data_IF_668549673648
#
_entry.id   IF_668549673648
#
_cell.length_a   1.000
_cell.length_b   1.000
_cell.length_c   1.000
_cell.angle_alpha   90.00
_cell.angle_beta   90.00
_cell.angle_gamma   90.00
#
_symmetry.space_group_name_H-M   'P 1'
#
loop_
_entity.id
_entity.type
_entity.pdbx_description
1 polymer ?
#
# COMPACT_ATOMS: atom_id res chain seq x y z
N UNK A 1 15.05 13.58 76.94
CA UNK A 1 15.37 12.45 76.07
C UNK A 1 15.55 12.68 74.60
N UNK A 2 16.00 11.99 73.78
CA UNK A 2 18.01 11.12 74.25
C UNK A 2 18.55 11.42 73.19
N UNK A 3 19.13 12.02 72.99
CA UNK A 3 20.42 12.28 71.37
C UNK A 3 20.59 10.87 70.72
N UNK A 4 21.08 10.43 69.58
CA UNK A 4 22.24 9.87 69.27
C UNK A 4 22.29 10.33 67.69
N UNK A 5 23.36 10.38 66.86
CA UNK A 5 24.22 11.06 66.26
C UNK A 5 24.48 10.19 65.54
N UNK A 6 25.29 9.88 64.31
CA UNK A 6 26.62 9.59 63.46
C UNK A 6 26.43 8.02 62.44
N UNK A 7 27.03 8.37 61.39
CA UNK A 7 27.56 8.04 60.55
C UNK A 7 27.25 6.66 59.42
N UNK A 8 27.86 6.67 58.52
CA UNK A 8 28.21 5.92 57.31
C UNK A 8 27.24 5.88 55.93
N UNK A 9 27.74 7.24 55.16
CA UNK A 9 28.47 6.43 54.22
C UNK A 9 28.04 5.36 53.45
N UNK A 10 27.52 5.18 52.90
CA UNK A 10 28.05 3.99 51.36
C UNK A 10 27.47 4.60 50.13
N UNK A 11 28.90 5.44 49.59
CA UNK A 11 28.46 5.51 48.28
C UNK A 11 28.04 4.40 47.70
N UNK A 12 26.78 4.30 46.91
CA UNK A 12 26.20 3.55 45.36
C UNK A 12 25.15 4.24 44.80
N UNK A 13 26.34 5.31 43.93
CA UNK A 13 26.21 5.49 43.20
C UNK A 13 25.33 4.72 41.74
N UNK A 14 23.82 3.72 42.20
CA UNK A 14 23.34 3.55 40.98
C UNK A 14 22.65 4.60 40.12
N UNK A 15 23.57 4.76 39.42
CA UNK A 15 22.86 5.48 37.92
C UNK A 15 21.92 4.45 37.37
N UNK A 16 20.86 5.35 37.55
CA UNK A 16 19.41 4.56 36.81
C UNK A 16 19.37 5.46 35.86
N UNK A 17 20.61 5.01 34.71
CA UNK A 17 20.17 5.13 33.46
C UNK A 17 19.10 3.99 32.93
N UNK A 18 18.24 5.21 33.22
CA UNK A 18 16.61 4.79 32.41
C UNK A 18 16.70 4.44 31.26
N UNK A 19 17.25 3.80 30.59
CA UNK A 19 16.94 3.97 29.13
C UNK A 19 15.34 3.74 29.20
N UNK A 20 14.84 4.56 28.99
CA UNK A 20 13.55 4.71 28.38
C UNK A 20 13.60 4.19 26.82
N UNK A 21 13.59 2.74 27.19
CA UNK A 21 12.74 2.32 25.68
C UNK A 21 11.74 2.59 24.85
N UNK A 22 11.81 4.12 24.64
CA UNK A 22 10.60 4.34 23.46
C UNK A 22 10.97 3.66 22.39
N UNK A 23 10.38 2.26 22.08
CA UNK A 23 10.38 1.56 21.48
C UNK A 23 9.04 2.57 20.24
N UNK A 24 9.43 3.50 20.25
CA UNK A 24 8.51 4.49 19.17
C UNK A 24 8.67 4.27 17.62
N UNK A 25 7.69 3.74 16.81
CA UNK A 25 7.25 3.44 15.47
C UNK A 25 7.88 2.40 14.84
N UNK A 26 7.30 1.52 14.73
CA UNK A 26 7.36 0.60 13.70
C UNK A 26 5.90 0.33 12.85
N UNK A 27 5.05 1.17 13.23
CA UNK A 27 4.02 1.40 12.61
C UNK A 27 3.95 2.13 11.61
N UNK A 28 5.17 3.85 11.52
CA UNK A 28 5.13 5.06 10.42
C UNK A 28 5.66 4.87 9.60
N UNK A 29 6.75 3.38 9.52
CA UNK A 29 7.41 3.45 8.18
C UNK A 29 6.55 2.62 7.74
N UNK A 30 5.97 1.85 7.69
CA UNK A 30 4.68 1.30 7.05
C UNK A 30 3.62 1.99 6.67
N UNK A 31 3.26 3.25 7.20
CA UNK A 31 2.23 3.89 6.88
C UNK A 31 2.83 4.85 5.55
N UNK A 32 4.15 5.41 6.01
CA UNK A 32 4.95 6.16 5.19
C UNK A 32 4.96 5.37 3.85
N UNK A 33 5.33 4.22 4.32
CA UNK A 33 5.77 3.21 2.93
C UNK A 33 4.69 2.77 2.03
N UNK A 34 3.65 2.68 2.85
CA UNK A 34 2.20 2.45 2.18
C UNK A 34 1.68 3.81 1.81
N UNK A 35 1.78 4.89 2.00
CA UNK A 35 1.33 6.35 1.47
C UNK A 35 2.26 6.41 0.26
N UNK A 36 3.47 6.15 0.09
CA UNK A 36 4.53 6.16 -1.01
C UNK A 36 4.10 5.25 -2.06
N UNK A 37 4.37 4.11 -1.70
CA UNK A 37 3.54 3.03 -2.70
C UNK A 37 2.25 3.43 -3.29
N UNK A 38 1.42 3.62 -2.13
CA UNK A 38 -0.07 4.47 -3.00
C UNK A 38 0.21 5.44 -3.77
N UNK A 39 1.09 6.45 -3.53
CA UNK A 39 1.25 7.55 -4.25
C UNK A 39 1.80 7.65 -5.64
N UNK A 40 2.83 7.21 -5.38
CA UNK A 40 4.08 6.66 -6.60
C UNK A 40 3.18 5.86 -7.71
N UNK A 41 2.69 4.48 -7.23
CA UNK A 41 1.44 3.74 -7.72
C UNK A 41 0.06 3.97 -8.37
N UNK A 42 -0.43 5.24 -7.71
CA UNK A 42 -1.61 5.97 -8.09
C UNK A 42 -1.34 7.23 -9.78
N UNK A 43 0.02 7.40 -8.92
CA UNK A 43 0.57 8.56 -10.02
C UNK A 43 0.75 7.42 -11.23
N UNK A 44 1.21 6.50 -11.05
CA UNK A 44 1.64 5.48 -12.26
C UNK A 44 0.22 4.84 -12.98
N UNK A 45 -0.39 4.12 -11.63
CA UNK A 45 -1.66 3.11 -12.18
C UNK A 45 -2.99 4.00 -12.65
N UNK A 46 -3.30 4.85 -12.25
CA UNK A 46 -4.26 6.17 -12.60
C UNK A 46 -3.84 6.60 -14.11
N UNK A 47 -2.91 6.92 -14.28
CA UNK A 47 -2.04 7.94 -15.18
C UNK A 47 -1.92 6.63 -16.36
N UNK A 48 -1.31 5.10 -16.21
CA UNK A 48 -0.82 4.22 -16.80
C UNK A 48 0.56 4.78 -16.93
N UNK A 49 1.36 5.18 -15.82
CA UNK A 49 3.32 5.71 -16.03
C UNK A 49 3.78 4.82 -15.66
N UNK A 50 4.99 4.49 -15.85
CA UNK A 50 6.03 3.40 -15.59
C UNK A 50 6.29 2.55 -16.23
N UNK A 51 7.38 1.59 -15.17
CA UNK A 51 7.63 0.42 -16.06
C UNK A 51 6.71 -1.14 -16.18
N UNK A 52 5.75 -0.79 -15.58
CA UNK A 52 3.86 -1.29 -15.79
C UNK A 52 3.16 -0.79 -16.24
N UNK A 53 2.97 0.22 -17.18
CA UNK A 53 2.12 1.54 -17.53
C UNK A 53 2.46 0.90 -19.19
N UNK A 54 1.71 2.03 -19.82
CA UNK A 54 1.64 1.88 -21.35
C UNK A 54 2.94 2.97 -21.24
N UNK A 55 2.82 4.35 -21.02
CA UNK A 55 3.61 4.98 -20.50
C UNK A 55 4.94 5.40 -20.28
N UNK A 56 6.17 5.61 -20.46
CA UNK A 56 7.08 5.74 -19.77
C UNK A 56 7.41 7.27 -18.94
N UNK A 57 7.87 7.66 -18.24
CA UNK A 57 7.88 9.14 -17.69
C UNK A 57 9.02 9.80 -18.28
N UNK A 58 9.15 10.41 -19.16
CA UNK A 58 10.56 11.62 -19.42
C UNK A 58 11.03 11.85 -18.54
N UNK A 59 12.30 12.00 -17.87
CA UNK A 59 12.71 13.08 -17.00
C UNK A 59 13.75 14.25 -17.75
N UNK A 60 13.40 15.40 -16.98
CA UNK A 60 13.24 15.50 -15.81
C UNK A 60 11.54 16.16 -15.20
N UNK A 61 10.82 15.46 -14.13
CA UNK A 61 9.43 16.14 -14.14
C UNK A 61 9.33 17.02 -12.51
N UNK A 62 8.28 17.80 -13.08
CA UNK A 62 8.28 18.53 -11.71
C UNK A 62 6.60 18.17 -10.89
N UNK A 63 6.84 18.10 -9.48
CA UNK A 63 5.70 18.01 -8.74
C UNK A 63 5.67 18.91 -7.84
N UNK A 64 4.12 19.49 -7.79
CA UNK A 64 3.34 19.96 -7.12
C UNK A 64 3.16 19.72 -5.63
N UNK A 65 3.71 19.96 -4.50
CA UNK A 65 2.99 19.31 -3.51
C UNK A 65 1.69 19.99 -2.28
N UNK A 66 0.60 19.25 -1.84
CA UNK A 66 -0.24 20.20 -1.51
C UNK A 66 -0.02 21.24 -0.42
N UNK A 67 1.29 21.60 -0.09
CA UNK A 67 1.71 22.54 0.77
C UNK A 67 1.95 24.04 -0.09
N UNK A 68 2.09 23.54 -1.21
CA UNK A 68 2.25 24.87 -2.32
C UNK A 68 3.95 24.96 -2.48
N UNK A 69 4.36 23.89 -2.02
CA UNK A 69 5.49 23.46 -2.18
C UNK A 69 6.56 22.95 -4.11
N UNK A 70 6.87 23.14 -4.88
CA UNK A 70 7.05 22.34 -5.87
C UNK A 70 8.76 21.71 -5.97
N UNK A 71 8.97 20.83 -6.54
CA UNK A 71 10.14 20.27 -7.05
C UNK A 71 10.39 19.48 -8.26
N UNK A 72 11.85 19.58 -8.76
CA UNK A 72 12.12 19.30 -10.28
C UNK A 72 12.80 17.86 -9.95
N UNK A 73 12.62 16.90 -10.72
CA UNK A 73 13.09 15.63 -10.06
C UNK A 73 13.99 15.22 -11.93
N UNK A 74 15.31 14.21 -11.75
CA UNK A 74 15.64 13.99 -12.69
C UNK A 74 15.51 12.58 -13.03
N UNK A 75 15.15 11.79 -12.01
CA UNK A 75 14.56 10.35 -11.75
C UNK A 75 14.21 9.77 -10.89
N UNK A 76 13.26 8.68 -11.11
CA UNK A 76 11.98 7.52 -10.40
C UNK A 76 12.39 7.86 -8.72
N UNK A 77 13.65 7.32 -8.90
CA UNK A 77 14.35 7.73 -7.22
C UNK A 77 14.31 8.91 -6.48
N UNK A 78 15.01 9.49 -7.16
CA UNK A 78 14.90 11.39 -6.54
C UNK A 78 13.34 11.65 -6.08
N UNK A 79 12.59 11.64 -7.15
CA UNK A 79 10.85 11.87 -7.09
C UNK A 79 10.49 10.93 -6.11
N UNK A 80 10.59 9.96 -5.86
CA UNK A 80 10.15 8.75 -4.70
C UNK A 80 10.89 8.91 -3.29
N UNK A 81 12.19 9.69 -3.27
CA UNK A 81 12.71 10.22 -2.17
C UNK A 81 12.45 11.28 -1.78
N UNK A 82 11.84 11.82 -2.36
CA UNK A 82 11.70 13.34 -2.08
C UNK A 82 9.81 13.26 -1.56
N UNK A 83 9.11 12.55 -2.16
CA UNK A 83 7.79 12.10 -1.38
C UNK A 83 7.92 11.37 -0.49
N UNK A 84 8.80 10.33 0.04
CA UNK A 84 8.84 9.79 1.08
C UNK A 84 9.18 11.19 2.47
N UNK A 85 10.26 11.49 1.87
CA UNK A 85 10.72 12.82 2.90
C UNK A 85 9.56 14.17 2.97
N UNK A 86 8.68 14.48 2.37
CA UNK A 86 7.59 15.42 2.25
C UNK A 86 6.48 14.27 3.23
N UNK A 87 6.49 13.27 3.19
CA UNK A 87 5.03 12.89 4.18
C UNK A 87 5.54 12.38 5.10
N UNK A 88 6.79 12.03 5.75
CA UNK A 88 7.48 12.22 6.67
C UNK A 88 7.27 13.49 7.86
N UNK A 89 7.40 14.67 6.95
CA UNK A 89 7.27 15.80 7.61
C UNK A 89 5.98 16.05 7.63
N UNK A 90 5.37 15.62 6.51
CA UNK A 90 3.69 15.90 6.50
C UNK A 90 2.75 14.83 7.03
N UNK A 91 2.88 14.07 8.22
CA UNK A 91 1.93 12.76 8.27
C UNK A 91 0.46 13.21 8.22
N UNK A 92 -0.14 14.62 8.70
CA UNK A 92 -1.44 14.38 8.82
C UNK A 92 -1.47 15.13 7.52
N UNK A 93 -0.98 15.68 6.16
CA UNK A 93 -1.47 16.62 5.53
C UNK A 93 -2.44 15.96 4.51
N UNK A 94 -3.91 16.29 4.58
CA UNK A 94 -4.35 15.73 3.61
C UNK A 94 -3.99 16.19 2.10
N UNK A 95 -4.09 15.29 0.89
CA UNK A 95 -4.03 16.27 -0.05
C UNK A 95 -2.97 15.07 -0.90
N UNK A 96 -2.98 15.30 -2.34
CA UNK A 96 -2.03 14.48 -2.83
C UNK A 96 -1.23 14.89 -4.13
N UNK A 97 0.44 14.72 -4.25
CA UNK A 97 1.15 15.55 -5.18
C UNK A 97 0.75 15.35 -7.04
N UNK A 98 0.81 16.89 -7.35
CA UNK A 98 0.22 16.32 -9.00
C UNK A 98 1.49 16.76 -9.55
N UNK A 99 1.09 16.64 -10.99
CA UNK A 99 2.48 16.90 -12.16
C UNK A 99 2.28 18.53 -12.20
N UNK A 100 3.45 19.06 -12.29
CA UNK A 100 3.27 20.39 -13.28
C UNK A 100 3.55 19.94 -14.43
N UNK A 101 2.08 20.75 -15.50
CA UNK A 101 2.10 20.35 -17.18
C UNK A 101 3.34 21.25 -17.45
N UNK A 102 4.09 21.29 -18.88
CA UNK A 102 3.67 20.32 -19.89
C UNK A 102 4.70 18.90 -19.08
N UNK A 103 4.47 17.89 -19.29
CA UNK A 103 4.99 16.50 -19.33
C UNK A 103 5.52 15.64 -20.21
N UNK A 104 6.52 15.52 -20.60
CA UNK A 104 6.80 14.21 -21.25
C UNK A 104 6.56 12.76 -21.38
N UNK A 105 5.67 11.71 -22.13
CA UNK A 105 6.00 10.85 -22.14
C UNK A 105 6.09 9.85 -22.85
N UNK A 106 6.96 8.97 -22.50
CA UNK A 106 7.50 7.85 -23.99
C UNK A 106 6.67 7.28 -24.04
N UNK A 107 5.68 6.29 -25.27
CA UNK A 107 5.00 5.35 -25.84
C UNK A 107 5.24 4.19 -25.50
N UNK A 108 5.12 2.81 -25.92
CA UNK A 108 5.76 1.33 -25.94
C UNK A 108 6.28 1.36 -27.27
N UNK A 109 5.42 2.17 -28.51
CA UNK A 109 6.16 2.35 -29.60
C UNK A 109 7.64 3.47 -29.95
N UNK A 110 7.95 3.76 -29.02
CA UNK A 110 9.09 4.62 -28.74
C UNK A 110 8.77 5.98 -29.22
N UNK A 111 7.68 6.54 -29.12
CA UNK A 111 7.27 7.83 -29.76
C UNK A 111 7.04 8.25 -28.71
N UNK A 112 7.52 9.90 -28.50
CA UNK A 112 7.35 11.16 -27.00
C UNK A 112 6.19 11.72 -27.40
N UNK A 113 5.19 11.90 -26.65
CA UNK A 113 4.42 12.71 -26.57
C UNK A 113 4.49 13.75 -25.36
N UNK A 114 4.03 15.06 -25.76
CA UNK A 114 4.08 16.10 -24.64
C UNK A 114 2.70 16.52 -24.38
N UNK A 115 2.34 15.95 -22.80
CA UNK A 115 1.30 16.01 -22.28
C UNK A 115 1.12 17.40 -21.31
N UNK A 116 0.03 18.57 -22.08
CA UNK A 116 0.30 19.94 -21.57
C UNK A 116 -0.93 20.44 -20.47
N UNK A 117 -1.71 19.05 -20.33
CA UNK A 117 -2.96 18.77 -19.45
C UNK A 117 -2.88 17.60 -18.16
N UNK A 118 -3.92 18.05 -17.57
CA UNK A 118 -4.38 16.76 -16.93
C UNK A 118 -4.88 16.41 -17.62
N UNK A 119 -6.36 16.64 -17.87
CA UNK A 119 -7.27 16.04 -19.24
C UNK A 119 -6.64 15.43 -20.37
N UNK A 120 -5.66 15.99 -21.24
CA UNK A 120 -5.03 15.52 -21.95
C UNK A 120 -3.97 14.10 -21.70
N UNK A 121 -3.50 14.01 -20.34
CA UNK A 121 -3.10 12.86 -19.60
C UNK A 121 -4.12 12.08 -19.55
N UNK A 122 -4.93 12.46 -19.11
CA UNK A 122 -6.52 11.33 -18.93
C UNK A 122 -6.82 10.78 -20.26
N UNK A 123 -6.85 11.71 -20.80
CA UNK A 123 -6.88 11.12 -22.41
C UNK A 123 -6.02 10.06 -22.99
N UNK A 124 -4.71 10.55 -23.52
CA UNK A 124 -3.57 9.27 -23.43
C UNK A 124 -3.83 8.34 -22.57
N UNK A 125 -4.65 8.44 -21.60
CA UNK A 125 -4.40 7.12 -20.61
C UNK A 125 -5.70 6.17 -21.02
N UNK A 126 -6.82 6.69 -21.01
CA UNK A 126 -8.41 6.05 -22.27
C UNK A 126 -7.84 5.22 -23.89
N UNK A 127 -6.84 5.64 -24.08
CA UNK A 127 -6.49 5.08 -25.35
C UNK A 127 -5.53 3.73 -24.84
N UNK A 128 -4.86 3.54 -23.54
CA UNK A 128 -3.91 2.48 -23.19
C UNK A 128 -5.23 1.40 -23.64
N UNK A 129 -4.95 0.03 -24.01
CA UNK A 129 -5.40 -0.92 -23.62
C UNK A 129 -5.85 -1.37 -21.99
N UNK A 130 -6.55 -1.52 -21.69
CA UNK A 130 -7.05 -1.98 -20.15
C UNK A 130 -5.90 -3.41 -19.72
N UNK A 131 -5.12 -3.72 -19.18
CA UNK A 131 -4.39 -4.43 -18.62
C UNK A 131 -5.06 -5.69 -18.50
N UNK A 132 -4.78 -7.07 -19.27
CA UNK A 132 -5.70 -8.34 -18.67
C UNK A 132 -5.95 -8.47 -17.50
N UNK A 133 -7.15 -8.64 -17.28
CA UNK A 133 -7.67 -8.39 -15.78
C UNK A 133 -7.27 -7.06 -14.66
N UNK A 134 -7.54 -6.12 -15.65
CA UNK A 134 -7.77 -4.86 -14.60
C UNK A 134 -9.16 -4.27 -15.13
N UNK A 135 -10.04 -4.70 -14.23
CA UNK A 135 -11.22 -3.34 -14.61
C UNK A 135 -11.71 -2.42 -15.02
N UNK A 136 -12.56 -1.38 -15.02
CA UNK A 136 -12.53 -0.03 -14.88
C UNK A 136 -12.31 0.88 -13.93
N UNK A 137 -11.88 1.29 -13.69
CA UNK A 137 -11.43 1.74 -12.06
C UNK A 137 -10.10 1.50 -11.96
N UNK A 138 -8.89 1.16 -11.69
CA UNK A 138 -7.89 0.52 -11.20
C UNK A 138 -8.09 -0.35 -10.03
N UNK A 139 -9.34 -0.62 -9.86
CA UNK A 139 -9.35 -2.07 -9.04
C UNK A 139 -8.76 -2.84 -9.87
N UNK A 140 -8.12 -3.78 -9.57
CA UNK A 140 -7.93 -5.48 -10.07
C UNK A 140 -9.14 -6.58 -10.20
N UNK A 141 -9.64 -5.56 -11.61
CA UNK A 141 -10.85 -5.95 -11.81
C UNK A 141 -10.88 -7.43 -12.16
N UNK A 142 -10.85 -8.85 -11.35
CA UNK A 142 -11.37 -9.90 -11.73
C UNK A 142 -11.02 -10.78 -12.69
N UNK A 143 -9.65 -10.78 -13.17
CA UNK A 143 -8.21 -11.39 -13.92
C UNK A 143 -7.11 -10.90 -13.41
N UNK A 144 -5.82 -11.49 -13.11
CA UNK A 144 -5.43 -12.88 -13.86
C UNK A 144 -5.62 -13.62 -11.84
N UNK A 145 -7.04 -14.11 -11.71
CA UNK A 145 -6.91 -15.12 -10.53
C UNK A 145 -6.90 -16.62 -11.26
N UNK A 146 -5.44 -16.78 -11.68
CA UNK A 146 -5.19 -18.04 -12.48
C UNK A 146 -5.30 -19.35 -11.18
N UNK A 147 -5.33 -18.83 -9.86
CA UNK A 147 -6.48 -20.11 -9.61
C UNK A 147 -7.40 -19.69 -8.32
N UNK A 148 -8.21 -20.43 -7.99
CA UNK A 148 -9.68 -20.36 -7.18
C UNK A 148 -9.14 -20.87 -5.78
N UNK A 149 -9.90 -20.14 -4.68
CA UNK A 149 -9.98 -20.43 -3.44
C UNK A 149 -10.73 -21.87 -3.34
N UNK A 150 -10.14 -23.02 -2.59
CA UNK A 150 -10.64 -23.79 -2.33
C UNK A 150 -11.67 -24.00 -0.86
N UNK A 151 -13.22 -23.97 -0.91
CA UNK A 151 -13.83 -23.82 0.18
C UNK A 151 -13.55 -25.16 1.03
N UNK A 152 -14.13 -24.83 2.03
CA UNK A 152 -14.25 -23.56 3.02
C UNK A 152 -12.95 -22.98 3.26
N UNK A 153 -13.25 -21.45 3.48
CA UNK A 153 -12.35 -20.40 3.95
C UNK A 153 -12.23 -19.58 5.00
N UNK A 154 -11.58 -19.50 6.06
CA UNK A 154 -11.77 -18.52 7.38
C UNK A 154 -11.44 -17.18 7.03
N UNK A 155 -11.75 -16.33 7.34
CA UNK A 155 -11.62 -15.00 7.35
C UNK A 155 -11.70 -14.66 8.83
N UNK A 156 -10.42 -13.80 9.08
CA UNK A 156 -10.48 -13.08 10.19
C UNK A 156 -10.44 -11.68 9.79
N UNK A 157 -11.37 -11.20 10.83
CA UNK A 157 -12.69 -10.17 10.93
C UNK A 157 -11.82 -8.74 11.58
N UNK A 158 -11.97 -7.75 11.60
CA UNK A 158 -11.15 -6.42 12.32
C UNK A 158 -10.85 -6.63 13.97
N UNK A 159 -11.83 -7.19 14.54
CA UNK A 159 -12.22 -7.54 15.89
C UNK A 159 -11.01 -8.79 16.36
N UNK A 160 -10.79 -8.92 15.37
CA UNK A 160 -10.01 -10.61 15.03
C UNK A 160 -11.03 -11.95 15.31
N UNK A 161 -12.39 -11.70 15.33
CA UNK A 161 -12.94 -12.90 15.30
C UNK A 161 -12.59 -13.63 13.66
N UNK A 162 -13.13 -14.96 14.10
CA UNK A 162 -13.02 -16.07 12.56
C UNK A 162 -14.42 -16.33 12.16
N UNK A 163 -14.66 -16.17 11.25
CA UNK A 163 -15.53 -16.71 10.60
C UNK A 163 -15.51 -17.47 9.31
N UNK A 164 -16.15 -18.59 8.83
CA UNK A 164 -15.97 -19.42 7.76
C UNK A 164 -16.91 -19.28 6.75
N UNK A 165 -16.21 -19.40 5.55
CA UNK A 165 -17.19 -19.40 4.29
C UNK A 165 -16.77 -20.24 3.56
N UNK A 166 -18.51 -20.99 3.49
CA UNK A 166 -18.81 -22.21 2.53
C UNK A 166 -18.52 -21.76 1.25
N UNK A 167 -19.17 -20.71 0.67
CA UNK A 167 -18.78 -20.46 -0.67
C UNK A 167 -18.43 -19.03 -1.13
N UNK A 168 -18.16 -18.89 -2.24
CA UNK A 168 -17.83 -17.42 -2.58
C UNK A 168 -18.80 -16.07 -2.72
N UNK A 169 -19.70 -16.78 -3.30
CA UNK A 169 -20.80 -15.92 -2.97
C UNK A 169 -21.26 -15.65 -1.76
N UNK A 170 -20.70 -16.10 -0.52
CA UNK A 170 -21.05 -15.93 1.48
C UNK A 170 -20.21 -15.05 1.55
N UNK A 171 -18.80 -14.72 1.12
CA UNK A 171 -17.83 -13.63 0.95
C UNK A 171 -18.23 -12.32 1.27
N UNK A 172 -19.57 -11.85 0.52
CA UNK A 172 -19.98 -10.20 0.55
C UNK A 172 -21.65 -10.19 1.53
N UNK A 173 -22.03 -11.12 1.75
CA UNK A 173 -22.78 -11.16 2.24
C UNK A 173 -22.08 -10.94 4.29
N UNK A 174 -21.36 -12.15 4.67
CA UNK A 174 -20.47 -11.85 5.89
C UNK A 174 -19.80 -10.90 6.25
N UNK A 175 -19.08 -10.08 5.31
CA UNK A 175 -18.49 -8.75 5.61
C UNK A 175 -19.53 -7.81 5.70
N UNK A 176 -20.79 -7.92 5.10
CA UNK A 176 -22.09 -6.49 5.41
C UNK A 176 -22.59 -6.67 6.31
N UNK A 177 -22.75 -8.15 7.13
CA UNK A 177 -23.10 -8.27 8.23
C UNK A 177 -22.74 -8.39 8.98
N UNK A 178 -21.15 -8.29 9.06
CA UNK A 178 -20.37 -8.56 10.34
C UNK A 178 -20.38 -6.12 10.81
N UNK A 179 -20.09 -5.59 9.23
CA UNK A 179 -20.38 -4.02 9.44
C UNK A 179 -21.59 -3.50 9.96
N UNK A 180 -22.94 -4.66 9.80
CA UNK A 180 -23.89 -3.98 10.31
C UNK A 180 -24.02 -4.39 11.72
N UNK A 181 -23.31 -5.72 12.35
CA UNK A 181 -23.74 -5.43 13.83
C UNK A 181 -22.55 -4.88 14.20
N UNK A 182 -21.30 -4.18 13.77
CA UNK A 182 -20.32 -3.47 14.31
C UNK A 182 -20.08 -1.83 13.90
N UNK A 183 -21.40 -1.08 14.51
CA UNK A 183 -21.38 0.39 14.23
C UNK A 183 -19.99 1.23 14.41
N UNK A 184 -19.54 1.81 13.92
CA UNK A 184 -18.27 2.55 14.50
C UNK A 184 -16.91 1.97 14.74
N UNK A 185 -16.91 0.86 14.40
CA UNK A 185 -15.30 0.46 14.81
C UNK A 185 -14.31 0.87 13.42
N UNK A 186 -13.68 0.66 13.72
CA UNK A 186 -12.41 0.55 12.66
C UNK A 186 -12.65 -0.19 10.98
N UNK A 187 -12.75 0.31 10.06
CA UNK A 187 -13.07 -0.03 8.53
C UNK A 187 -11.69 -0.73 8.17
N UNK A 188 -10.80 -1.67 8.99
CA UNK A 188 -9.56 -2.18 8.64
C UNK A 188 -10.25 -3.44 7.74
N UNK A 189 -9.68 -3.63 7.31
CA UNK A 189 -10.08 -4.52 5.97
C UNK A 189 -9.80 -6.41 6.70
N UNK A 190 -10.96 -7.48 6.61
CA UNK A 190 -10.75 -8.67 6.74
C UNK A 190 -9.89 -9.49 5.96
N UNK A 191 -9.20 -9.84 5.99
CA UNK A 191 -7.64 -10.58 5.69
C UNK A 191 -8.26 -12.85 6.16
N UNK A 192 -7.67 -13.46 5.21
CA UNK A 192 -8.13 -14.72 4.79
C UNK A 192 -7.09 -14.86 6.25
N UNK A 193 -7.76 -16.44 6.79
CA UNK A 193 -6.48 -17.23 7.85
C UNK A 193 -6.02 -18.12 6.81
N UNK A 194 -4.29 -18.26 7.24
CA UNK A 194 -3.61 -19.06 6.62
C UNK A 194 -3.47 -20.38 7.72
N UNK A 195 -3.12 -21.75 7.48
CA UNK A 195 -3.10 -22.01 5.99
C UNK A 195 -4.37 -22.19 5.05
N UNK A 196 -4.40 -21.89 4.02
CA UNK A 196 -5.35 -21.86 2.76
C UNK A 196 -4.85 -22.61 1.43
N UNK A 197 -5.91 -23.28 0.89
CA UNK A 197 -5.77 -24.28 -0.53
C UNK A 197 -6.34 -23.55 -1.70
N UNK A 198 -5.34 -23.54 -2.69
CA UNK A 198 -5.90 -22.62 -4.43
C UNK A 198 -6.05 -24.13 -5.20
N UNK A 199 -6.71 -23.92 -6.13
CA UNK A 199 -6.63 -25.18 -7.20
C UNK A 199 -5.92 -23.56 -8.28
N UNK A 200 -5.08 -24.00 -9.45
CA UNK A 200 -4.28 -23.49 -10.35
C UNK A 200 -5.71 -23.80 -11.64
N UNK A 201 -5.92 -22.70 -12.36
CA UNK A 201 -7.16 -22.36 -13.52
C UNK A 201 -6.04 -23.04 -14.59
N UNK A 202 -4.90 -23.48 -14.57
CA UNK A 202 -3.72 -23.20 -16.44
C UNK A 202 -3.93 -25.03 -15.88
N UNK A 203 -3.61 -25.89 -15.08
CA UNK A 203 -3.52 -27.27 -14.80
C UNK A 203 -4.47 -28.04 -14.05
N UNK A 204 -5.49 -27.10 -13.21
CA UNK A 204 -6.26 -27.50 -12.09
C UNK A 204 -5.44 -28.72 -10.77
N UNK A 205 -4.01 -27.98 -10.43
CA UNK A 205 -3.60 -28.33 -9.79
C UNK A 205 -3.65 -28.02 -7.97
N UNK A 206 -3.66 -28.22 -7.63
CA UNK A 206 -4.00 -27.84 -6.15
C UNK A 206 -2.61 -27.49 -5.44
N UNK A 207 -2.56 -26.06 -4.68
CA UNK A 207 -1.40 -25.22 -3.70
C UNK A 207 -1.97 -25.35 -2.11
N UNK A 208 -1.22 -25.45 -1.59
CA UNK A 208 -1.29 -25.29 -0.58
C UNK A 208 -0.07 -23.65 -0.35
N UNK A 209 -1.41 -22.93 0.30
CA UNK A 209 -0.85 -21.33 0.64
C UNK A 209 -0.42 -21.01 2.37
N UNK A 210 0.53 -21.05 2.56
CA UNK A 210 0.98 -21.11 4.27
C UNK A 210 0.82 -19.18 4.69
N UNK A 211 1.04 -18.89 3.96
CA UNK A 211 1.37 -17.17 4.13
C UNK A 211 1.10 -16.41 3.42
N UNK A 212 0.48 -15.07 3.49
CA UNK A 212 -0.11 -13.87 2.44
C UNK A 212 0.95 -13.87 1.92
N UNK A 213 2.46 -13.76 2.32
CA UNK A 213 3.66 -13.01 1.30
C UNK A 213 3.51 -14.42 0.12
N UNK A 214 3.41 -15.85 0.35
CA UNK A 214 2.90 -16.88 -0.88
C UNK A 214 2.22 -16.50 -1.26
N UNK A 215 0.68 -15.92 -1.00
CA UNK A 215 -0.14 -15.87 -1.78
C UNK A 215 0.09 -14.63 -2.55
N UNK A 216 0.42 -13.32 -2.42
CA UNK A 216 1.30 -12.46 -3.25
C UNK A 216 1.99 -13.36 -4.01
N UNK A 217 2.78 -13.34 -4.03
CA UNK A 217 3.90 -14.55 -4.42
C UNK A 217 3.73 -14.95 -5.78
N UNK A 218 2.33 -16.41 -5.69
CA UNK A 218 1.11 -16.47 -6.04
C UNK A 218 0.95 -16.20 -7.69
N UNK A 219 -0.50 -15.06 -6.65
CA UNK A 219 -0.30 -13.47 -7.76
C UNK A 219 0.10 -13.19 -8.45
N UNK A 220 1.25 -12.53 -8.25
CA UNK A 220 2.74 -11.92 -9.72
C UNK A 220 3.12 -13.00 -10.45
N UNK A 221 2.93 -14.40 -9.95
CA UNK A 221 3.55 -15.20 -10.97
C UNK A 221 2.03 -15.26 -12.14
N UNK A 222 0.69 -15.18 -12.06
CA UNK A 222 -0.27 -14.69 -12.70
C UNK A 222 -0.20 -14.24 -13.78
N UNK A 223 0.32 -14.34 -15.18
CA UNK A 223 0.90 -13.55 -16.23
C UNK A 223 -0.32 -13.30 -16.74
#
# INVERSE_FOLDING_TARGET
MKNWILKGMALYAIVLIGFTSCQKDDSSSTEVENFVNNSVYQLQGDCGLGKLGCFELVFPVTISFPDGTSGTYASYEELGSALREWRKAHTKADGRPEFVFPIDVLKKDGTTVTVTSKEELISLRKECPGRPGRGPGGHIGRGLACFELVYPVTLILPDNSEVTIAKKEDFRAAIKAWREANPGKPTSRPHLKFPLTVTLKEDGTTVTVNSKEELIALKDRCN
#
